data_IF_788286917166
#
_entry.id   IF_788286917166
#
_cell.length_a   1.000
_cell.length_b   1.000
_cell.length_c   1.000
_cell.angle_alpha   90.00
_cell.angle_beta   90.00
_cell.angle_gamma   90.00
#
_symmetry.space_group_name_H-M   'P 1'
#
loop_
_entity.id
_entity.type
_entity.pdbx_description
1 polymer ?
#
# COMPACT_ATOMS: atom_id res chain seq x y z
N UNK A 1 -26.27 66.55 -58.49
CA UNK A 1 -24.62 66.46 -58.93
C UNK A 1 -24.51 65.52 -57.82
N UNK A 2 -24.13 63.86 -57.76
CA UNK A 2 -24.30 63.06 -57.23
C UNK A 2 -22.86 62.67 -57.43
N UNK A 3 -21.80 62.09 -56.38
CA UNK A 3 -20.95 61.21 -56.26
C UNK A 3 -20.85 60.26 -55.16
N UNK A 4 -21.24 59.38 -55.49
CA UNK A 4 -20.63 57.89 -54.50
C UNK A 4 -19.89 57.78 -54.23
N UNK A 5 -20.02 57.00 -52.83
CA UNK A 5 -19.00 56.79 -51.33
C UNK A 5 -18.64 55.20 -51.89
N UNK A 6 -18.06 54.32 -52.52
CA UNK A 6 -17.34 53.08 -52.66
C UNK A 6 -16.32 52.70 -51.16
N UNK A 7 -16.90 51.82 -50.47
CA UNK A 7 -15.88 51.01 -49.81
C UNK A 7 -15.21 50.31 -49.62
N UNK A 8 -13.74 50.23 -49.94
CA UNK A 8 -12.77 48.96 -50.10
C UNK A 8 -13.16 47.77 -49.06
N UNK A 9 -12.95 46.72 -49.94
CA UNK A 9 -12.79 45.75 -48.94
C UNK A 9 -11.61 45.18 -48.32
N UNK A 10 -10.93 45.12 -47.26
CA UNK A 10 -10.10 45.01 -46.94
C UNK A 10 -10.25 43.41 -46.75
N UNK A 11 -9.15 42.42 -47.31
CA UNK A 11 -9.27 41.38 -47.48
C UNK A 11 -8.34 40.78 -46.36
N UNK A 12 -8.87 40.41 -45.23
CA UNK A 12 -7.17 40.26 -43.90
C UNK A 12 -8.23 39.29 -43.23
N UNK A 13 -9.11 38.49 -42.99
CA UNK A 13 -9.95 38.01 -42.11
C UNK A 13 -10.14 36.66 -41.89
N UNK A 14 -9.76 35.78 -42.71
CA UNK A 14 -10.38 34.66 -43.23
C UNK A 14 -9.32 33.49 -42.96
N UNK A 15 -7.96 33.69 -42.61
CA UNK A 15 -7.44 32.88 -42.50
C UNK A 15 -7.02 31.68 -41.20
N UNK A 16 -7.76 32.25 -39.96
CA UNK A 16 -7.65 31.79 -38.53
C UNK A 16 -8.94 30.49 -39.04
N UNK A 17 -9.79 30.64 -39.65
CA UNK A 17 -11.27 29.62 -39.53
C UNK A 17 -11.51 28.54 -40.31
N UNK A 18 -10.24 28.09 -41.00
CA UNK A 18 -10.26 26.77 -42.05
C UNK A 18 -9.23 25.56 -41.49
N UNK A 19 -8.62 26.27 -39.98
CA UNK A 19 -7.71 25.19 -39.60
C UNK A 19 -7.81 24.77 -38.59
N UNK A 20 -9.01 25.39 -37.64
CA UNK A 20 -9.38 24.04 -36.94
C UNK A 20 -10.92 23.21 -37.63
N UNK A 21 -11.65 23.14 -38.39
CA UNK A 21 -12.18 22.62 -39.31
C UNK A 21 -11.35 21.05 -39.93
N UNK A 22 -9.95 20.89 -40.26
CA UNK A 22 -9.05 19.93 -40.38
C UNK A 22 -8.67 19.23 -39.42
N UNK A 23 -8.42 19.30 -38.32
CA UNK A 23 -8.30 18.63 -36.59
C UNK A 23 -9.39 17.24 -36.35
N UNK A 24 -10.97 18.01 -37.07
CA UNK A 24 -11.90 16.70 -36.28
C UNK A 24 -12.35 15.59 -37.15
N UNK A 25 -11.34 15.16 -38.30
CA UNK A 25 -11.74 13.99 -38.98
C UNK A 25 -11.02 12.95 -39.11
N UNK A 26 -9.75 13.29 -38.10
CA UNK A 26 -8.86 11.52 -37.62
C UNK A 26 -9.32 10.77 -36.39
N UNK A 27 -10.60 10.71 -36.22
CA UNK A 27 -11.03 10.14 -35.46
C UNK A 27 -11.30 8.31 -36.33
N UNK A 28 -10.89 7.35 -35.88
CA UNK A 28 -11.01 6.68 -36.76
C UNK A 28 -12.40 5.89 -36.10
N UNK A 29 -12.96 4.77 -37.29
CA UNK A 29 -14.15 4.48 -36.58
C UNK A 29 -13.69 2.63 -36.21
N UNK A 30 -14.57 2.95 -34.45
CA UNK A 30 -14.64 1.64 -33.65
C UNK A 30 -15.36 0.75 -34.18
N UNK A 31 -14.75 -0.03 -34.99
CA UNK A 31 -15.02 -1.02 -35.32
C UNK A 31 -15.87 -2.24 -34.15
N UNK A 32 -16.88 -1.99 -34.65
CA UNK A 32 -18.33 -3.13 -33.72
C UNK A 32 -17.69 -4.24 -34.51
N UNK A 33 -16.82 -5.16 -33.60
CA UNK A 33 -16.30 -6.24 -33.78
C UNK A 33 -17.80 -7.27 -33.45
N UNK A 34 -18.44 -7.83 -34.13
CA UNK A 34 -19.94 -8.51 -34.36
C UNK A 34 -19.82 -9.33 -33.78
N UNK A 35 -20.07 -8.91 -32.14
CA UNK A 35 -20.48 -10.25 -31.21
C UNK A 35 -21.26 -10.80 -31.13
N UNK A 36 -21.09 -12.22 -30.74
CA UNK A 36 -22.20 -12.92 -30.42
C UNK A 36 -22.28 -12.63 -28.73
N UNK A 37 -23.57 -12.71 -28.69
CA UNK A 37 -23.87 -12.00 -26.91
C UNK A 37 -23.03 -13.23 -26.56
N UNK A 38 -22.32 -12.57 -25.76
CA UNK A 38 -21.61 -13.30 -24.35
C UNK A 38 -23.00 -14.20 -23.63
N UNK A 39 -22.53 -15.25 -23.25
CA UNK A 39 -23.49 -15.93 -21.90
C UNK A 39 -23.60 -15.12 -20.38
N UNK A 40 -24.80 -14.59 -20.74
CA UNK A 40 -24.73 -14.37 -19.07
C UNK A 40 -24.40 -14.95 -18.27
N UNK A 41 -23.86 -13.86 -17.53
CA UNK A 41 -22.81 -14.36 -16.21
C UNK A 41 -21.35 -14.04 -16.49
N UNK A 42 -20.91 -13.79 -17.33
CA UNK A 42 -19.44 -14.09 -17.73
C UNK A 42 -18.41 -12.84 -16.73
N UNK A 43 -17.57 -13.39 -16.48
CA UNK A 43 -16.73 -12.46 -15.90
C UNK A 43 -15.66 -11.63 -16.87
N UNK A 44 -15.63 -10.63 -16.50
CA UNK A 44 -14.57 -9.36 -17.51
C UNK A 44 -13.49 -9.43 -16.91
N UNK A 45 -12.28 -9.17 -17.92
CA UNK A 45 -11.10 -8.40 -17.43
C UNK A 45 -10.99 -6.99 -17.16
N UNK A 46 -9.75 -6.41 -17.18
CA UNK A 46 -9.63 -4.70 -17.15
C UNK A 46 -9.99 -4.53 -18.37
N UNK A 47 -9.85 -4.98 -19.38
CA UNK A 47 -9.60 -4.41 -21.10
C UNK A 47 -11.20 -4.81 -21.49
N UNK A 48 -12.24 -5.28 -20.97
CA UNK A 48 -13.63 -5.81 -21.05
C UNK A 48 -13.30 -7.32 -22.28
N UNK A 49 -12.53 -8.08 -21.81
CA UNK A 49 -12.41 -9.42 -22.45
C UNK A 49 -12.74 -10.51 -21.44
N UNK A 50 -13.67 -11.55 -21.74
CA UNK A 50 -14.11 -12.25 -20.75
C UNK A 50 -12.65 -13.31 -20.62
N UNK A 51 -13.09 -13.64 -19.29
CA UNK A 51 -12.18 -14.58 -18.12
C UNK A 51 -12.64 -15.94 -18.24
N UNK A 52 -11.84 -17.18 -18.58
CA UNK A 52 -11.89 -18.62 -18.63
C UNK A 52 -12.00 -18.77 -16.75
N UNK A 53 -13.44 -19.01 -16.27
CA UNK A 53 -13.47 -19.23 -14.90
C UNK A 53 -13.05 -21.07 -15.02
N UNK A 54 -12.03 -21.46 -14.36
CA UNK A 54 -11.41 -23.23 -13.99
C UNK A 54 -13.36 -23.95 -14.14
N UNK A 55 -13.19 -24.96 -14.53
CA UNK A 55 -14.54 -25.73 -14.64
C UNK A 55 -14.74 -26.82 -13.44
N UNK A 56 -13.86 -26.38 -12.48
CA UNK A 56 -13.51 -27.25 -11.25
C UNK A 56 -13.31 -26.35 -10.44
N UNK A 57 -14.14 -27.02 -9.44
CA UNK A 57 -14.07 -26.04 -8.34
C UNK A 57 -12.98 -26.46 -7.35
N UNK A 58 -11.72 -25.78 -7.69
CA UNK A 58 -10.79 -25.59 -6.39
C UNK A 58 -10.64 -25.40 -5.83
N UNK A 59 -11.03 -25.73 -4.03
CA UNK A 59 -10.93 -25.11 -3.09
C UNK A 59 -10.29 -24.29 -2.93
N UNK A 60 -9.96 -22.95 -2.48
CA UNK A 60 -9.22 -21.79 -2.28
C UNK A 60 -8.01 -22.47 -0.66
N UNK A 61 -8.57 -23.25 0.08
CA UNK A 61 -7.43 -23.78 1.06
C UNK A 61 -7.05 -25.14 0.64
N UNK A 62 -7.65 -26.06 -0.41
CA UNK A 62 -6.60 -27.38 -0.55
C UNK A 62 -5.41 -27.00 -0.92
N UNK A 63 -4.66 -27.37 0.29
CA UNK A 63 -3.02 -27.00 0.04
C UNK A 63 -3.02 -28.19 -0.11
N UNK A 64 -2.50 -28.99 -1.58
CA UNK A 64 -1.60 -29.96 -1.66
C UNK A 64 -1.01 -31.03 -1.12
N UNK A 65 -0.98 -31.55 -0.34
CA UNK A 65 0.01 -32.28 0.86
C UNK A 65 0.90 -32.75 0.42
N UNK A 66 1.88 -31.58 0.29
CA UNK A 66 3.27 -31.91 0.59
C UNK A 66 3.90 -32.55 1.08
N UNK A 67 4.05 -33.98 0.59
CA UNK A 67 4.82 -34.73 1.05
C UNK A 67 6.54 -34.35 1.15
N UNK A 68 7.01 -33.87 2.54
CA UNK A 68 8.33 -33.53 2.66
C UNK A 68 9.81 -33.98 1.97
N UNK A 69 9.50 -33.96 1.00
CA UNK A 69 10.87 -34.67 0.11
C UNK A 69 11.88 -33.87 0.41
N UNK A 70 12.34 -33.98 1.45
CA UNK A 70 14.23 -33.47 1.46
C UNK A 70 14.33 -33.16 3.34
N UNK A 71 14.70 -33.69 3.94
CA UNK A 71 15.38 -32.97 5.48
C UNK A 71 16.29 -31.93 4.91
N UNK A 72 15.17 -30.54 5.13
CA UNK A 72 15.93 -29.71 5.42
C UNK A 72 16.83 -29.82 6.44
N UNK A 73 17.92 -29.79 6.48
CA UNK A 73 19.17 -29.95 7.53
C UNK A 73 19.12 -28.75 7.32
N UNK A 74 18.21 -28.58 9.04
CA UNK A 74 18.40 -27.48 10.17
C UNK A 74 19.42 -26.92 10.53
N UNK A 75 20.56 -26.08 9.39
CA UNK A 75 21.14 -25.26 9.86
C UNK A 75 21.17 -24.82 11.22
N UNK A 76 21.38 -24.97 11.95
CA UNK A 76 20.90 -24.43 13.45
C UNK A 76 21.65 -23.38 13.34
N UNK A 77 20.09 -21.87 13.58
CA UNK A 77 20.53 -20.38 13.11
C UNK A 77 21.13 -20.11 14.65
N UNK A 78 22.53 -19.82 14.16
CA UNK A 78 23.41 -18.47 15.42
C UNK A 78 22.26 -17.95 15.79
N UNK A 79 21.99 -18.40 17.26
CA UNK A 79 21.41 -17.29 17.90
C UNK A 79 21.99 -16.67 18.63
N UNK A 80 22.49 -15.56 17.78
CA UNK A 80 23.22 -14.25 18.63
C UNK A 80 22.58 -14.30 19.81
N UNK A 81 22.83 -15.14 21.10
CA UNK A 81 22.70 -15.02 22.05
C UNK A 81 23.52 -13.62 22.46
N UNK A 82 22.64 -12.49 22.26
CA UNK A 82 23.09 -11.14 22.57
C UNK A 82 23.30 -11.40 24.01
N UNK A 83 25.13 -11.55 24.49
CA UNK A 83 25.32 -11.78 25.90
C UNK A 83 24.80 -10.36 26.65
N UNK A 84 23.74 -10.71 27.38
CA UNK A 84 22.84 -9.66 28.23
C UNK A 84 23.95 -10.06 29.37
N UNK A 85 25.12 -9.00 29.49
CA UNK A 85 25.67 -8.74 31.04
C UNK A 85 24.25 -8.41 31.52
N UNK A 86 24.65 -9.48 32.57
CA UNK A 86 23.75 -8.86 33.90
C UNK A 86 24.24 -7.62 34.96
N UNK A 87 24.11 -6.20 34.34
CA UNK A 87 24.57 -5.30 34.88
C UNK A 87 23.06 -5.45 35.72
N UNK A 88 23.26 -4.90 36.81
CA UNK A 88 22.28 -4.85 37.72
C UNK A 88 21.23 -3.38 36.80
N UNK A 89 20.42 -4.01 35.99
CA UNK A 89 19.50 -3.16 35.63
C UNK A 89 18.76 -2.24 36.71
N UNK A 90 18.58 -1.66 37.59
CA UNK A 90 17.63 -0.69 38.33
C UNK A 90 16.25 -1.35 37.62
N UNK A 91 15.21 -1.51 38.22
CA UNK A 91 14.48 -1.61 38.11
C UNK A 91 13.26 -0.62 37.50
N UNK A 92 13.08 -0.44 35.65
CA UNK A 92 12.46 0.29 35.44
C UNK A 92 11.46 0.79 35.96
N UNK A 93 10.99 1.87 35.96
CA UNK A 93 9.84 2.49 36.59
C UNK A 93 8.66 1.38 35.63
N UNK A 94 7.08 0.99 36.40
CA UNK A 94 6.35 0.51 35.28
C UNK A 94 6.14 1.24 33.51
N UNK A 95 6.22 2.59 34.33
CA UNK A 95 5.72 3.16 32.48
C UNK A 95 6.78 3.06 31.78
N UNK A 96 8.20 3.36 32.64
CA UNK A 96 9.09 3.28 31.53
C UNK A 96 9.42 1.67 30.54
N UNK A 97 8.86 0.81 31.46
CA UNK A 97 8.60 -0.53 30.95
C UNK A 97 7.80 -0.76 29.93
N UNK A 98 6.62 -0.03 29.99
CA UNK A 98 5.34 0.14 28.83
C UNK A 98 6.25 1.24 27.75
N UNK A 99 7.06 2.13 27.79
CA UNK A 99 7.02 2.88 26.79
C UNK A 99 8.48 2.04 25.92
N UNK A 100 9.34 1.13 27.01
CA UNK A 100 10.61 0.49 26.69
C UNK A 100 10.16 -0.73 25.38
N UNK A 101 11.36 -0.79 24.52
CA UNK A 101 11.08 -2.07 23.61
C UNK A 101 12.20 -2.91 23.76
N UNK A 102 12.61 -3.44 25.11
CA UNK A 102 13.56 -3.91 25.29
C UNK A 102 13.51 -5.00 26.02
N UNK A 103 12.11 -5.57 26.17
CA UNK A 103 11.07 -6.74 26.30
C UNK A 103 10.17 -6.63 25.42
N UNK A 104 8.79 -7.94 24.83
CA UNK A 104 7.87 -7.37 23.98
C UNK A 104 6.93 -8.45 24.56
N UNK A 105 5.62 -8.64 24.98
CA UNK A 105 4.76 -9.00 25.46
C UNK A 105 4.82 -10.13 24.35
N UNK A 106 4.09 -11.38 24.93
CA UNK A 106 3.76 -12.36 24.24
C UNK A 106 2.71 -12.55 23.61
N UNK A 107 2.49 -11.31 22.60
CA UNK A 107 1.18 -11.50 21.73
C UNK A 107 1.88 -10.65 20.28
N UNK A 108 0.62 -11.22 19.42
CA UNK A 108 1.33 -11.64 17.96
C UNK A 108 1.63 -9.87 17.49
N UNK A 109 0.18 -9.25 17.73
CA UNK A 109 0.34 -7.82 17.30
C UNK A 109 1.46 -6.68 18.29
N UNK A 110 1.57 -7.43 19.30
CA UNK A 110 2.73 -6.79 19.84
C UNK A 110 4.58 -7.00 19.32
N UNK A 111 4.34 -8.44 18.89
CA UNK A 111 5.72 -8.40 18.15
C UNK A 111 5.71 -8.04 16.57
N UNK A 112 4.31 -8.00 15.86
CA UNK A 112 4.16 -7.00 14.58
C UNK A 112 4.61 -5.52 14.79
N UNK A 113 4.08 -4.95 15.74
CA UNK A 113 4.33 -3.18 16.03
C UNK A 113 5.93 -2.85 16.13
N UNK A 114 6.20 -4.42 16.85
CA UNK A 114 8.26 -3.85 17.32
C UNK A 114 8.94 -4.01 16.03
N UNK A 115 8.23 -5.08 15.07
CA UNK A 115 9.03 -5.44 14.23
C UNK A 115 9.05 -3.87 12.89
N UNK A 116 7.68 -3.44 12.64
CA UNK A 116 7.37 -2.05 11.78
C UNK A 116 7.81 -0.83 12.44
N UNK A 117 7.93 -0.48 13.75
CA UNK A 117 9.05 0.48 14.04
C UNK A 117 9.96 0.54 13.88
N UNK A 118 10.72 -0.83 14.44
CA UNK A 118 12.07 -1.06 13.93
C UNK A 118 12.22 -0.46 12.26
N UNK A 119 11.60 -1.18 11.70
CA UNK A 119 11.45 -0.92 10.21
C UNK A 119 11.26 1.26 9.72
N UNK A 120 10.21 0.75 10.20
CA UNK A 120 10.58 2.83 10.39
C UNK A 120 11.70 3.64 10.97
N UNK A 121 11.90 3.35 12.06
CA UNK A 121 13.63 3.43 12.62
C UNK A 121 14.37 3.50 11.57
N UNK A 122 14.57 2.46 10.83
CA UNK A 122 15.64 2.26 9.94
C UNK A 122 15.01 2.81 8.40
N UNK A 123 14.19 3.42 8.46
CA UNK A 123 13.35 3.95 6.85
C UNK A 123 14.23 5.70 7.18
N UNK A 124 13.93 5.49 8.25
CA UNK A 124 13.84 7.46 8.95
C UNK A 124 15.81 7.60 8.71
N UNK A 125 16.57 6.74 8.95
CA UNK A 125 18.20 6.70 9.26
C UNK A 125 18.73 6.27 7.99
N UNK A 126 18.14 6.10 7.07
CA UNK A 126 19.10 5.84 5.88
C UNK A 126 19.12 7.26 4.99
N UNK A 127 20.52 7.13 4.87
CA UNK A 127 21.11 8.96 4.30
C UNK A 127 20.69 9.13 3.27
N UNK A 128 19.91 8.38 2.38
CA UNK A 128 18.96 8.89 0.96
C UNK A 128 17.32 9.37 0.65
N UNK A 129 16.85 9.73 2.04
CA UNK A 129 15.44 9.85 2.25
C UNK A 129 14.94 11.25 2.96
N UNK A 130 15.16 12.32 2.41
CA UNK A 130 15.28 13.51 3.31
C UNK A 130 13.74 13.89 3.21
N UNK A 131 13.09 13.56 1.97
CA UNK A 131 11.76 14.15 2.00
C UNK A 131 10.68 12.83 1.96
N UNK A 132 10.68 11.91 1.92
CA UNK A 132 9.74 10.78 2.56
C UNK A 132 9.79 10.22 3.87
N UNK A 133 10.40 11.11 4.65
CA UNK A 133 10.45 11.08 5.95
C UNK A 133 9.48 11.75 7.34
N UNK A 134 8.19 12.01 6.56
CA UNK A 134 7.48 12.56 6.35
C UNK A 134 6.24 11.93 6.98
N UNK A 135 5.96 10.72 6.06
CA UNK A 135 4.85 9.86 6.57
C UNK A 135 5.68 8.86 7.75
N UNK A 136 7.10 8.32 7.11
CA UNK A 136 7.55 7.34 8.21
C UNK A 136 7.65 8.16 9.86
N UNK A 137 7.65 9.58 9.84
CA UNK A 137 7.91 10.11 11.05
C UNK A 137 6.68 9.80 11.81
N UNK A 138 5.41 10.48 11.15
CA UNK A 138 4.15 10.09 11.61
C UNK A 138 3.23 8.59 11.72
N UNK A 139 3.77 8.14 11.22
CA UNK A 139 3.41 6.53 11.45
C UNK A 139 4.15 5.71 12.67
N UNK A 140 5.20 6.18 13.17
CA UNK A 140 6.28 5.60 13.97
C UNK A 140 5.63 6.30 15.48
N UNK A 141 5.27 8.03 14.90
CA UNK A 141 4.90 7.98 16.29
C UNK A 141 3.24 7.38 16.76
N UNK A 142 2.35 7.43 16.02
CA UNK A 142 1.36 6.55 16.15
C UNK A 142 1.39 5.31 16.92
N UNK A 143 2.20 4.63 16.14
CA UNK A 143 2.86 3.36 16.21
C UNK A 143 3.56 2.95 18.17
N UNK A 144 4.19 4.02 18.24
CA UNK A 144 4.68 4.14 19.48
C UNK A 144 3.82 4.76 20.99
N UNK A 145 2.55 5.18 20.10
CA UNK A 145 1.28 5.44 21.11
C UNK A 145 0.54 4.24 21.02
N UNK A 146 0.31 3.68 20.32
CA UNK A 146 -0.36 2.24 19.88
C UNK A 146 0.24 1.18 21.11
N UNK A 147 1.66 1.81 21.25
CA UNK A 147 2.59 0.40 21.95
C UNK A 147 2.45 0.52 23.14
N UNK A 148 2.15 1.84 23.93
CA UNK A 148 1.96 2.60 25.16
C UNK A 148 0.90 1.67 25.20
N UNK A 149 -0.55 1.90 24.82
CA UNK A 149 -1.91 1.87 24.99
C UNK A 149 -1.82 0.21 25.14
N UNK A 150 -1.19 -0.31 24.27
CA UNK A 150 -1.73 -2.18 24.39
C UNK A 150 -0.58 -2.85 25.24
N UNK A 151 0.45 -1.66 25.84
CA UNK A 151 1.15 -2.39 26.85
C UNK A 151 1.98 -3.21 26.25
N UNK A 152 2.71 -3.11 25.56
CA UNK A 152 3.25 -4.56 24.56
C UNK A 152 4.71 -4.45 25.14
N UNK A 153 5.05 -3.54 25.83
CA UNK A 153 6.64 -3.34 27.08
C UNK A 153 6.86 -4.41 27.58
N UNK A 154 5.80 -4.90 28.22
CA UNK A 154 5.60 -5.72 29.63
C UNK A 154 4.22 -6.61 29.69
N UNK A 155 3.35 -6.67 29.72
CA UNK A 155 1.87 -7.11 29.86
C UNK A 155 1.36 -7.95 28.33
N UNK A 156 1.23 -6.76 28.09
CA UNK A 156 0.28 -6.97 26.70
C UNK A 156 -0.86 -6.41 26.54
N UNK A 157 -1.57 -6.49 25.51
CA UNK A 157 -2.69 -5.99 25.75
C UNK A 157 -3.39 -7.13 26.28
N UNK A 158 -5.52 -6.61 26.69
CA UNK A 158 -6.23 -6.85 27.28
C UNK A 158 -7.05 -6.81 26.32
N UNK A 159 -8.38 -7.60 25.80
CA UNK A 159 -9.48 -7.43 25.51
C UNK A 159 -9.97 -6.10 25.00
N UNK A 160 -10.33 -5.62 26.19
CA UNK A 160 -10.60 -4.06 26.22
C UNK A 160 -9.68 -3.26 25.13
N UNK A 161 -8.04 -3.14 25.93
CA UNK A 161 -7.44 -2.66 24.58
C UNK A 161 -7.08 -2.68 23.48
N UNK A 162 -7.47 -4.17 22.69
CA UNK A 162 -7.53 -3.84 21.49
C UNK A 162 -8.67 -3.13 20.81
N UNK A 163 -9.68 -3.02 21.08
CA UNK A 163 -10.94 -2.45 20.68
C UNK A 163 -10.39 -0.81 21.35
N UNK A 164 -9.86 -0.65 22.11
CA UNK A 164 -9.67 1.14 22.08
C UNK A 164 -8.28 1.85 21.45
N UNK A 165 -6.97 0.91 21.81
CA UNK A 165 -6.09 1.24 21.21
C UNK A 165 -5.47 1.22 19.53
N UNK A 166 -6.28 0.03 19.05
CA UNK A 166 -5.93 0.24 17.47
C UNK A 166 -5.77 0.76 17.02
N UNK A 167 -5.24 1.95 16.12
CA UNK A 167 -5.02 2.37 15.15
C UNK A 167 -6.09 2.44 14.20
N UNK A 168 -7.11 3.35 14.13
CA UNK A 168 -7.95 3.21 12.68
C UNK A 168 -7.12 3.76 11.76
N UNK A 169 -7.36 3.63 10.10
CA UNK A 169 -6.78 3.91 9.49
C UNK A 169 -8.45 4.82 8.41
#
# INVERSE_FOLDING_TARGET
MSLSHTPRLNAATHLPLLLTILFLSLIPPSHASNSKPLPLGSVLDSQGNPIQLPSKQESALEIPSIKPTKEYQSTPAKSRKRSQSRSKKSKLSRKQQLASRTSVANDPGCRWLDARMDHLERKLNDKGNSNANSYHKKELSIREQEWKCLKCGAEGPKQTDHDHCQYRR
#
